data_IF_732089252119
#
_entry.id   IF_732089252119
#
_cell.length_a   1.000
_cell.length_b   1.000
_cell.length_c   1.000
_cell.angle_alpha   90.00
_cell.angle_beta   90.00
_cell.angle_gamma   90.00
#
_symmetry.space_group_name_H-M   'P 1'
#
loop_
_entity.id
_entity.type
_entity.pdbx_description
1 polymer ?
#
# COMPACT_ATOMS: atom_id res chain seq x y z
N UNK A 1 -28.60 11.83 49.92
CA UNK A 1 -26.96 12.53 49.71
C UNK A 1 -26.65 11.88 48.17
N UNK A 2 -27.60 12.57 46.82
CA UNK A 2 -27.23 12.47 45.90
C UNK A 2 -25.67 12.54 45.28
N UNK A 3 -24.97 11.79 44.69
CA UNK A 3 -23.66 11.79 43.90
C UNK A 3 -23.70 12.24 42.72
N UNK A 4 -23.98 13.46 42.71
CA UNK A 4 -23.39 14.05 41.36
C UNK A 4 -22.05 13.45 40.32
N UNK A 5 -22.81 12.86 39.67
CA UNK A 5 -21.54 11.61 38.78
C UNK A 5 -21.66 12.95 37.51
N UNK A 6 -20.89 13.57 37.69
CA UNK A 6 -20.33 14.53 36.35
C UNK A 6 -19.66 13.36 34.62
N UNK A 7 -20.75 13.21 34.06
CA UNK A 7 -20.39 13.07 32.95
C UNK A 7 -19.43 13.39 32.38
N UNK A 8 -18.20 13.46 32.44
CA UNK A 8 -16.82 13.62 31.84
C UNK A 8 -17.17 13.17 30.45
N UNK A 9 -17.50 14.34 29.75
CA UNK A 9 -17.28 13.42 27.84
C UNK A 9 -15.13 13.93 27.46
N UNK A 10 -15.02 13.00 26.49
CA UNK A 10 -13.52 12.62 25.93
C UNK A 10 -14.02 13.44 24.76
N UNK A 11 -13.25 14.68 23.84
CA UNK A 11 -13.64 15.40 23.10
C UNK A 11 -12.19 14.68 22.31
N UNK A 12 -12.78 14.09 20.90
CA UNK A 12 -12.15 13.53 20.12
C UNK A 12 -11.52 14.07 18.52
N UNK A 13 -12.98 15.07 18.63
CA UNK A 13 -12.27 16.05 17.27
C UNK A 13 -11.75 15.23 16.20
N UNK A 14 -10.76 15.79 15.50
CA UNK A 14 -9.99 15.41 14.14
C UNK A 14 -9.05 14.50 14.60
N UNK A 15 -8.79 13.80 15.62
CA UNK A 15 -7.81 13.12 15.82
C UNK A 15 -7.88 11.75 15.19
N UNK A 16 -6.65 11.50 14.56
CA UNK A 16 -6.70 10.06 14.65
C UNK A 16 -6.84 9.01 15.76
N UNK A 17 -7.58 8.40 15.98
CA UNK A 17 -7.89 7.13 17.13
C UNK A 17 -7.42 5.95 16.52
N UNK A 18 -6.01 5.28 17.24
CA UNK A 18 -5.66 3.59 16.41
C UNK A 18 -5.77 2.76 17.18
N UNK A 19 -6.70 2.96 18.41
CA UNK A 19 -7.11 1.99 19.33
C UNK A 19 -6.15 1.09 19.66
N UNK A 20 -5.19 1.34 20.28
CA UNK A 20 -3.58 0.76 20.51
C UNK A 20 -3.98 -0.08 22.33
N UNK A 21 -4.93 1.04 23.13
CA UNK A 21 -5.15 0.77 24.65
C UNK A 21 -7.04 0.70 24.82
N UNK A 22 -7.52 0.62 26.13
CA UNK A 22 -8.50 0.85 26.08
C UNK A 22 -9.22 1.78 26.69
N UNK A 23 -8.92 2.82 26.59
CA UNK A 23 -8.85 4.14 26.45
C UNK A 23 -10.53 4.77 26.06
N UNK A 24 -10.24 4.78 24.65
CA UNK A 24 -11.85 4.81 23.47
C UNK A 24 -12.49 3.28 23.46
N UNK A 25 -12.12 2.19 24.19
CA UNK A 25 -12.71 1.07 24.16
C UNK A 25 -13.63 0.93 25.34
N UNK A 26 -15.08 0.41 24.71
CA UNK A 26 -16.20 -0.02 25.35
C UNK A 26 -16.23 -0.94 25.99
N UNK A 27 -16.29 -2.01 24.69
CA UNK A 27 -16.40 -3.26 25.49
C UNK A 27 -15.67 -4.31 23.93
N UNK A 28 -15.10 -5.18 24.14
CA UNK A 28 -14.35 -6.56 23.55
C UNK A 28 -15.01 -8.14 23.96
N UNK A 29 -15.56 -8.14 22.47
CA UNK A 29 -16.10 -9.38 22.54
C UNK A 29 -15.65 -10.19 22.04
N UNK A 30 -15.38 -11.18 22.45
CA UNK A 30 -14.68 -12.58 21.95
C UNK A 30 -13.37 -11.95 21.09
N UNK A 31 -12.78 -10.94 21.49
CA UNK A 31 -11.65 -10.35 20.44
C UNK A 31 -10.14 -9.97 21.29
N UNK A 32 -9.55 -9.18 21.22
CA UNK A 32 -8.45 -9.18 21.72
C UNK A 32 -7.63 -8.11 20.91
N UNK A 33 -6.28 -6.80 21.35
CA UNK A 33 -5.86 -6.38 20.66
C UNK A 33 -4.41 -6.76 20.59
N UNK A 34 -4.28 -6.91 19.71
CA UNK A 34 -2.53 -7.71 18.91
C UNK A 34 -2.10 -6.98 18.43
N UNK A 35 -0.58 -6.38 18.75
CA UNK A 35 0.58 -5.54 17.70
C UNK A 35 0.57 -6.79 17.11
N UNK A 36 0.58 -6.14 15.36
CA UNK A 36 0.97 -7.68 14.49
C UNK A 36 2.15 -7.05 14.34
N UNK A 37 3.27 -8.61 14.05
CA UNK A 37 4.35 -8.12 13.65
C UNK A 37 4.50 -8.22 12.66
N UNK A 38 5.41 -6.92 11.60
CA UNK A 38 5.42 -7.09 10.25
C UNK A 38 5.80 -8.06 9.59
N UNK A 39 4.88 -8.88 8.54
CA UNK A 39 5.09 -9.94 7.82
C UNK A 39 5.68 -9.51 6.34
N UNK A 40 6.90 -10.20 6.06
CA UNK A 40 6.59 -10.14 4.73
C UNK A 40 6.09 -10.92 3.76
N UNK A 41 5.17 -9.63 2.85
CA UNK A 41 4.49 -10.72 1.81
C UNK A 41 5.39 -11.56 1.09
N UNK A 42 4.42 -12.48 0.77
CA UNK A 42 5.31 -13.85 -0.53
C UNK A 42 5.57 -12.82 -1.41
N UNK A 43 6.73 -12.85 -2.31
CA UNK A 43 7.24 -12.31 -3.10
C UNK A 43 6.90 -13.20 -5.22
N UNK A 44 5.78 -12.09 -5.51
CA UNK A 44 5.36 -13.05 -6.56
C UNK A 44 6.24 -13.20 -7.13
N UNK A 45 6.75 -14.09 -7.72
CA UNK A 45 7.25 -15.00 -9.44
C UNK A 45 7.48 -14.12 -10.20
N UNK A 46 6.54 -13.33 -10.42
CA UNK A 46 6.94 -12.12 -11.29
C UNK A 46 6.73 -10.87 -10.75
N UNK A 47 7.24 -10.27 -10.09
CA UNK A 47 7.01 -8.98 -9.55
C UNK A 47 6.84 -8.19 -10.46
N UNK A 48 6.16 -7.14 -10.21
CA UNK A 48 6.22 -5.30 -10.97
C UNK A 48 7.58 -4.83 -10.97
N UNK A 49 8.49 -4.53 -11.55
CA UNK A 49 9.68 -4.10 -11.22
C UNK A 49 9.65 -2.26 -12.04
N UNK A 50 10.55 -1.34 -11.36
CA UNK A 50 10.96 -0.22 -12.24
C UNK A 50 10.70 0.89 -10.91
N UNK A 51 10.75 1.91 -11.44
CA UNK A 51 10.65 3.23 -10.52
C UNK A 51 9.14 4.21 -10.83
N UNK A 52 8.64 5.04 -10.38
CA UNK A 52 7.38 5.93 -11.09
C UNK A 52 6.09 5.00 -11.15
N UNK A 53 6.01 3.94 -10.40
CA UNK A 53 5.05 2.65 -10.88
C UNK A 53 3.78 3.78 -11.12
N UNK A 54 2.95 3.72 -12.51
CA UNK A 54 1.42 4.30 -12.58
C UNK A 54 1.21 2.64 -12.51
N UNK A 55 -0.21 2.46 -11.82
CA UNK A 55 -1.07 1.26 -12.51
C UNK A 55 -2.74 1.71 -12.02
N UNK A 56 -3.02 1.42 -13.69
CA UNK A 56 -4.32 1.87 -14.23
C UNK A 56 -5.28 0.06 -14.18
N UNK A 57 -6.34 0.62 -13.53
CA UNK A 57 -7.40 -0.86 -13.99
C UNK A 57 -7.96 -0.48 -15.28
N UNK A 58 -8.16 -1.37 -16.62
CA UNK A 58 -8.59 -1.67 -17.46
C UNK A 58 -9.85 -2.81 -17.44
N UNK A 59 -10.45 -3.04 -17.32
CA UNK A 59 -12.04 -4.18 -17.13
C UNK A 59 -10.86 -5.08 -16.13
N UNK A 60 -10.80 -6.21 -16.44
CA UNK A 60 -10.67 -7.18 -15.94
C UNK A 60 -8.70 -7.15 -16.06
N UNK A 61 -8.14 -6.38 -16.42
CA UNK A 61 -6.52 -5.93 -16.58
C UNK A 61 -6.21 -5.03 -15.78
N UNK A 62 -4.83 -5.07 -14.97
CA UNK A 62 -4.27 -3.81 -14.58
C UNK A 62 -2.85 -3.70 -15.56
N UNK A 63 -2.85 -2.51 -15.85
CA UNK A 63 -1.82 -2.22 -17.10
C UNK A 63 -0.60 -0.90 -16.45
N UNK A 64 0.36 -1.57 -15.64
CA UNK A 64 1.38 -0.73 -15.29
C UNK A 64 2.67 -0.05 -16.40
N UNK A 65 2.52 1.24 -16.00
CA UNK A 65 3.82 1.76 -16.84
C UNK A 65 4.45 2.65 -15.58
N UNK A 66 6.12 1.97 -15.94
CA UNK A 66 6.85 2.23 -15.15
C UNK A 66 8.04 2.65 -16.14
N UNK A 67 9.11 3.49 -14.91
CA UNK A 67 10.24 4.22 -15.49
C UNK A 67 11.45 2.57 -15.17
N UNK A 68 11.86 2.68 -16.50
CA UNK A 68 12.92 1.73 -16.59
C UNK A 68 14.84 2.47 -16.73
N UNK A 69 15.85 2.03 -16.77
CA UNK A 69 16.81 2.11 -17.98
C UNK A 69 16.40 1.42 -18.81
N UNK A 70 17.42 1.71 -20.60
CA UNK A 70 17.88 1.01 -21.55
C UNK A 70 18.93 -0.23 -20.86
N UNK A 71 18.97 -1.32 -21.36
CA UNK A 71 20.43 -2.10 -20.86
C UNK A 71 21.56 -1.56 -21.29
N UNK A 72 22.82 -1.66 -20.87
CA UNK A 72 23.66 -0.98 -20.73
C UNK A 72 23.69 0.22 -20.22
N UNK A 73 23.27 0.78 -19.76
CA UNK A 73 22.94 2.17 -18.90
C UNK A 73 23.62 2.09 -17.69
N UNK A 74 24.90 2.88 -17.88
CA UNK A 74 25.88 2.50 -16.51
C UNK A 74 25.59 3.99 -15.79
N UNK A 75 24.42 4.98 -16.23
CA UNK A 75 23.84 6.15 -15.42
C UNK A 75 22.71 5.62 -14.54
N UNK A 76 22.78 6.20 -13.52
CA UNK A 76 21.84 6.11 -12.31
C UNK A 76 21.00 7.06 -11.64
N UNK A 77 21.65 7.87 -12.65
CA UNK A 77 21.11 9.76 -12.54
C UNK A 77 19.57 10.28 -13.17
N UNK A 78 18.79 10.22 -12.33
CA UNK A 78 17.73 10.71 -13.00
C UNK A 78 17.56 11.80 -14.11
N UNK A 79 16.93 12.17 -14.83
CA UNK A 79 17.00 12.69 -15.92
C UNK A 79 17.90 12.53 -16.72
N UNK A 80 18.35 11.64 -17.20
CA UNK A 80 19.02 10.95 -17.95
C UNK A 80 18.50 10.48 -19.74
N UNK A 81 19.17 10.22 -20.74
CA UNK A 81 18.77 9.84 -21.83
C UNK A 81 18.41 8.37 -22.51
N UNK A 82 18.69 7.54 -21.34
CA UNK A 82 18.86 6.25 -21.01
C UNK A 82 17.28 6.05 -20.24
N UNK A 83 16.90 6.42 -19.78
CA UNK A 83 15.47 6.95 -18.99
C UNK A 83 14.74 6.06 -20.10
N UNK A 84 13.47 5.50 -19.74
CA UNK A 84 12.47 5.07 -20.74
C UNK A 84 11.02 4.25 -20.16
N UNK A 85 9.84 4.78 -20.60
CA UNK A 85 8.63 3.87 -19.84
C UNK A 85 8.91 2.62 -20.16
N UNK A 86 8.55 1.16 -19.26
CA UNK A 86 7.92 0.07 -19.71
C UNK A 86 6.30 0.09 -19.44
N UNK A 87 5.89 -0.75 -20.34
CA UNK A 87 4.69 -1.25 -19.91
C UNK A 87 4.74 -2.78 -19.58
N UNK A 88 3.77 -3.09 -17.97
CA UNK A 88 3.76 -4.41 -18.25
C UNK A 88 1.83 -4.33 -17.50
N UNK A 89 1.77 -6.11 -17.39
CA UNK A 89 0.27 -6.05 -17.25
C UNK A 89 0.20 -7.55 -16.58
N UNK A 90 -1.25 -7.38 -15.71
CA UNK A 90 -1.45 -8.36 -14.92
C UNK A 90 -2.96 -8.73 -14.60
N UNK A 91 -3.07 -10.26 -14.27
CA UNK A 91 -4.74 -10.22 -14.10
C UNK A 91 -5.42 -10.06 -12.46
N UNK A 92 -4.18 -10.07 -11.73
CA UNK A 92 -4.55 -10.49 -10.28
C UNK A 92 -3.63 -9.25 -9.45
N UNK A 93 -3.20 -8.08 -10.36
CA UNK A 93 -2.39 -7.12 -9.56
C UNK A 93 -1.07 -7.86 -8.77
N UNK A 94 -0.58 -8.98 -8.81
CA UNK A 94 0.72 -9.89 -8.33
C UNK A 94 1.61 -10.44 -8.92
N UNK A 95 1.12 -11.05 -9.83
CA UNK A 95 2.20 -11.31 -11.29
C UNK A 95 2.08 -10.94 -12.25
N UNK A 96 3.12 -10.11 -12.70
CA UNK A 96 3.23 -9.00 -13.72
C UNK A 96 4.13 -9.55 -15.15
N UNK A 97 3.33 -9.54 -16.22
CA UNK A 97 4.36 -9.45 -17.43
C UNK A 97 4.72 -8.46 -18.39
N UNK A 98 5.61 -8.61 -19.02
CA UNK A 98 6.08 -7.56 -20.48
C UNK A 98 5.39 -8.42 -21.20
N UNK A 99 4.25 -7.87 -21.91
CA UNK A 99 3.98 -8.66 -23.14
C UNK A 99 4.25 -8.10 -24.74
N UNK A 100 4.57 -9.34 -25.56
CA UNK A 100 5.33 -9.00 -26.38
C UNK A 100 4.03 -8.03 -27.14
N UNK A 101 4.12 -6.45 -27.77
CA UNK A 101 3.29 -6.18 -29.01
C UNK A 101 3.58 -6.31 -30.10
N UNK A 102 2.40 -6.13 -31.08
CA UNK A 102 2.75 -5.61 -32.71
C UNK A 102 2.81 -4.62 -33.05
#
# INVERSE_FOLDING_TARGET
>A
MKTNNEIKYIDIADRLELFVDDYLVATMNGTTQRLHTPCKMPRPQNPLTGAYITVIRDGDLFRAYARHMRPGSDLIKDGNPNECTCYFESRDGIEWESPDLD
#
